data_IF_987871437102
#
_entry.id   IF_987871437102
#
_cell.length_a   1.000
_cell.length_b   1.000
_cell.length_c   1.000
_cell.angle_alpha   90.00
_cell.angle_beta   90.00
_cell.angle_gamma   90.00
#
_symmetry.space_group_name_H-M   'P 1'
#
loop_
_entity.id
_entity.type
_entity.pdbx_description
1 polymer ?
#
# COMPACT_ATOMS: atom_id res chain seq x y z
N UNK A 1 9.86 15.21 -21.37
CA UNK A 1 9.56 13.54 -22.17
C UNK A 1 8.21 13.83 -23.02
N UNK A 2 7.47 14.32 -22.39
CA UNK A 2 5.96 14.46 -23.25
C UNK A 2 6.00 15.51 -25.04
N UNK A 3 6.82 16.38 -24.54
CA UNK A 3 7.25 16.93 -25.60
C UNK A 3 8.19 16.24 -26.97
N UNK A 4 8.74 16.04 -26.53
CA UNK A 4 10.15 14.52 -27.28
C UNK A 4 9.02 13.44 -28.05
N UNK A 5 8.14 12.95 -27.26
CA UNK A 5 7.68 11.66 -27.68
C UNK A 5 6.26 12.38 -29.00
N UNK A 6 6.04 13.52 -28.22
CA UNK A 6 5.01 14.16 -29.51
C UNK A 6 5.81 14.65 -31.11
N UNK A 7 7.14 14.87 -30.92
CA UNK A 7 8.08 15.47 -31.52
C UNK A 7 8.33 13.78 -32.20
N UNK A 8 8.75 13.12 -31.59
CA UNK A 8 9.24 11.58 -32.48
C UNK A 8 7.98 11.32 -33.19
N UNK A 9 6.41 11.35 -33.13
CA UNK A 9 5.34 10.79 -33.50
C UNK A 9 5.34 11.78 -34.66
N UNK A 10 5.60 12.69 -34.48
CA UNK A 10 5.47 13.50 -36.26
C UNK A 10 6.85 13.36 -36.73
N UNK A 11 7.83 13.06 -36.49
CA UNK A 11 9.27 12.85 -37.01
C UNK A 11 8.87 11.04 -37.97
N UNK A 12 7.96 10.51 -36.89
CA UNK A 12 7.78 9.22 -37.51
C UNK A 12 6.60 9.26 -38.85
N UNK A 13 5.71 10.04 -38.92
CA UNK A 13 4.79 10.10 -39.78
C UNK A 13 5.21 10.82 -40.84
N UNK A 14 6.05 11.91 -41.15
CA UNK A 14 6.76 12.31 -42.02
C UNK A 14 7.61 11.40 -42.82
N UNK A 15 8.59 10.32 -41.43
CA UNK A 15 9.28 9.84 -42.32
C UNK A 15 9.05 8.20 -42.89
N UNK A 16 7.70 7.83 -42.33
CA UNK A 16 6.61 6.86 -43.28
C UNK A 16 6.47 7.27 -44.29
N UNK A 17 5.56 8.47 -44.37
CA UNK A 17 5.18 9.05 -45.75
C UNK A 17 5.80 9.25 -46.84
N UNK A 18 7.13 9.40 -46.50
CA UNK A 18 8.54 9.30 -47.51
C UNK A 18 8.79 8.30 -47.79
N UNK A 19 9.21 6.90 -46.99
CA UNK A 19 9.56 5.86 -47.50
C UNK A 19 8.46 4.87 -48.10
N UNK A 20 7.47 4.86 -47.66
CA UNK A 20 6.14 4.12 -48.39
C UNK A 20 6.01 4.49 -50.01
N UNK A 21 6.53 5.88 -50.03
CA UNK A 21 6.59 5.77 -51.92
C UNK A 21 8.43 5.18 -52.68
N UNK A 22 8.95 4.71 -51.99
CA UNK A 22 10.13 4.36 -52.48
C UNK A 22 9.98 2.72 -51.80
N UNK A 23 9.31 2.26 -51.31
CA UNK A 23 9.44 0.57 -50.84
C UNK A 23 8.11 -0.08 -52.01
N UNK A 24 8.90 -1.55 -52.28
CA UNK A 24 8.39 -2.38 -52.82
C UNK A 24 6.70 -2.66 -52.35
N UNK A 25 5.60 -3.10 -53.22
CA UNK A 25 4.39 -2.88 -52.56
C UNK A 25 4.04 -3.99 -51.60
N UNK A 26 5.32 -5.20 -51.38
CA UNK A 26 5.04 -6.30 -50.69
C UNK A 26 5.58 -6.12 -48.98
N UNK A 27 6.24 -5.07 -49.04
CA UNK A 27 6.85 -4.13 -47.52
C UNK A 27 5.36 -3.25 -46.87
N UNK A 28 4.58 -2.63 -47.89
CA UNK A 28 3.74 -1.50 -47.77
C UNK A 28 2.77 -2.55 -46.15
N UNK A 29 2.67 -3.91 -46.11
CA UNK A 29 1.94 -3.97 -44.90
C UNK A 29 2.47 -3.85 -43.60
N UNK A 30 4.25 -4.61 -43.56
CA UNK A 30 4.73 -4.46 -42.11
C UNK A 30 5.03 -3.18 -42.27
N UNK A 31 5.19 -1.89 -42.61
CA UNK A 31 5.42 -0.79 -42.37
C UNK A 31 4.33 -0.38 -41.97
N UNK A 32 3.01 -0.56 -42.27
CA UNK A 32 1.89 0.08 -41.78
C UNK A 32 1.83 -0.75 -40.49
N UNK A 33 1.66 -1.31 -40.23
CA UNK A 33 1.85 -2.52 -39.03
C UNK A 33 2.54 -2.08 -38.11
N UNK A 34 3.67 -1.72 -38.30
CA UNK A 34 5.10 -1.12 -37.32
C UNK A 34 4.33 -0.10 -36.93
N UNK A 35 4.01 1.17 -37.67
CA UNK A 35 3.78 2.25 -37.61
C UNK A 35 2.43 2.63 -36.82
N UNK A 36 1.36 1.69 -37.12
CA UNK A 36 0.17 1.66 -36.11
C UNK A 36 0.58 0.89 -34.49
N UNK A 37 1.43 0.08 -34.37
CA UNK A 37 2.54 -0.27 -33.17
C UNK A 37 2.84 0.68 -32.44
N UNK A 38 4.09 1.64 -32.96
CA UNK A 38 4.46 3.02 -32.57
C UNK A 38 3.64 4.04 -32.90
N UNK A 39 2.75 4.28 -33.40
CA UNK A 39 1.79 5.32 -32.90
C UNK A 39 1.06 5.07 -31.88
N UNK A 40 0.50 3.32 -31.47
CA UNK A 40 -0.20 3.18 -30.14
C UNK A 40 0.66 3.55 -29.21
N UNK A 41 1.98 3.19 -29.02
CA UNK A 41 2.79 3.02 -28.39
C UNK A 41 2.99 4.15 -27.68
N UNK A 42 3.19 5.18 -28.81
CA UNK A 42 3.73 7.08 -28.41
C UNK A 42 2.29 7.79 -27.97
N UNK A 43 1.04 7.19 -28.40
CA UNK A 43 -0.01 7.98 -27.99
C UNK A 43 -0.48 7.00 -26.19
N UNK A 44 0.12 5.85 -25.67
CA UNK A 44 -0.29 5.21 -24.75
C UNK A 44 1.02 6.12 -23.89
N UNK A 45 2.08 6.51 -24.69
CA UNK A 45 3.14 6.37 -23.57
C UNK A 45 3.02 8.72 -23.34
N UNK A 46 2.40 9.59 -24.01
CA UNK A 46 1.63 10.44 -23.81
C UNK A 46 0.58 10.70 -22.86
N UNK A 47 -0.41 9.59 -23.36
CA UNK A 47 -1.85 9.40 -22.27
C UNK A 47 -0.79 9.53 -20.73
N UNK A 48 -0.26 8.46 -20.51
CA UNK A 48 0.55 8.11 -18.93
C UNK A 48 1.06 9.17 -18.58
N UNK A 49 1.99 10.03 -19.40
CA UNK A 49 2.70 11.26 -19.05
C UNK A 49 1.90 12.55 -18.49
N UNK A 50 0.39 12.19 -19.61
CA UNK A 50 -0.35 13.07 -18.94
C UNK A 50 -1.79 12.95 -17.47
N UNK A 51 -1.92 11.72 -17.85
CA UNK A 51 -2.69 10.82 -16.53
C UNK A 51 -1.49 10.12 -16.04
N UNK A 52 -0.67 10.73 -14.88
CA UNK A 52 0.34 9.58 -14.30
C UNK A 52 -0.37 8.77 -13.10
N UNK A 53 0.14 7.83 -12.71
CA UNK A 53 -0.57 7.02 -11.69
C UNK A 53 0.09 6.74 -10.83
N UNK A 54 0.24 7.44 -9.40
CA UNK A 54 0.94 7.24 -8.45
C UNK A 54 0.50 5.95 -8.03
N UNK A 55 1.32 4.86 -7.68
CA UNK A 55 0.82 3.36 -6.86
C UNK A 55 1.47 3.27 -5.84
N UNK A 56 1.38 3.14 -4.41
CA UNK A 56 1.74 3.04 -3.64
C UNK A 56 1.03 1.30 -2.99
N UNK A 57 2.37 -0.12 -3.17
CA UNK A 57 2.04 -0.98 -3.21
C UNK A 57 2.63 -1.45 -1.74
N UNK A 58 1.73 -1.98 -0.87
CA UNK A 58 1.91 -2.58 0.77
C UNK A 58 2.51 -4.23 0.83
N UNK A 59 3.88 -4.33 1.10
CA UNK A 59 4.51 -5.52 1.50
C UNK A 59 5.03 -6.15 2.91
N UNK A 60 4.88 -6.92 2.97
CA UNK A 60 5.89 -7.68 4.24
C UNK A 60 5.15 -9.23 5.09
N UNK A 61 5.65 -9.70 5.90
CA UNK A 61 5.46 -10.80 6.08
C UNK A 61 3.93 -10.65 6.78
N UNK A 62 3.50 -11.95 6.56
CA UNK A 62 2.26 -12.64 7.75
C UNK A 62 1.78 -11.77 8.86
N UNK A 63 0.76 -11.25 8.91
CA UNK A 63 0.96 -10.36 10.52
C UNK A 63 1.96 -9.23 10.71
N UNK A 64 2.20 -8.38 9.85
CA UNK A 64 3.24 -7.63 9.93
C UNK A 64 2.56 -6.51 9.74
N UNK A 65 0.94 -6.18 9.43
CA UNK A 65 -0.03 -5.01 9.42
C UNK A 65 0.10 -4.01 8.57
N UNK A 66 0.32 -4.98 6.93
CA UNK A 66 -0.06 -4.69 5.61
C UNK A 66 -1.24 -4.39 5.62
N UNK A 67 -2.35 -4.70 5.92
CA UNK A 67 -3.97 -4.40 5.94
C UNK A 67 -4.41 -3.28 6.51
N UNK A 68 -3.43 -3.52 7.98
CA UNK A 68 -3.81 -2.13 9.17
C UNK A 68 -2.80 -1.07 8.27
N UNK A 69 -1.65 -1.21 7.49
CA UNK A 69 -1.04 -0.02 6.97
C UNK A 69 -2.10 0.78 5.80
N UNK A 70 -2.90 -0.38 5.16
CA UNK A 70 -3.74 0.08 3.85
C UNK A 70 -4.72 1.00 4.32
N UNK A 71 -5.43 0.32 5.78
CA UNK A 71 -6.84 0.83 6.21
C UNK A 71 -6.47 2.33 6.96
N UNK A 72 -5.25 2.38 7.37
CA UNK A 72 -4.59 3.63 8.11
C UNK A 72 -3.95 5.00 6.39
N UNK A 73 -3.92 4.32 5.80
CA UNK A 73 -3.66 5.48 4.25
C UNK A 73 -4.97 5.41 3.88
N UNK A 74 -6.21 5.02 4.34
CA UNK A 74 -7.80 5.15 3.53
C UNK A 74 -8.63 6.05 4.96
N UNK A 75 -7.91 5.77 6.25
CA UNK A 75 -8.33 6.27 7.29
C UNK A 75 -9.95 5.56 7.88
N UNK A 76 -9.95 4.42 6.68
CA UNK A 76 -10.86 2.90 7.84
C UNK A 76 -10.94 1.91 7.51
N UNK A 77 -11.56 0.97 8.45
CA UNK A 77 -11.25 -0.17 8.52
C UNK A 77 -12.19 -0.72 7.22
N UNK A 78 -11.66 -0.75 5.57
CA UNK A 78 -12.22 -1.32 4.55
C UNK A 78 -11.51 -2.66 3.85
N UNK A 79 -10.30 -2.82 4.30
CA UNK A 79 -9.61 -4.10 4.50
C UNK A 79 -9.67 -5.18 5.17
N UNK A 80 -9.79 -6.08 5.44
CA UNK A 80 -10.16 -7.15 6.27
C UNK A 80 -8.43 -7.35 6.92
N UNK A 81 -8.61 -7.22 8.39
CA UNK A 81 -7.51 -7.68 9.25
C UNK A 81 -7.98 -8.82 9.96
N UNK A 82 -6.71 -9.66 10.14
CA UNK A 82 -6.90 -10.93 10.87
C UNK A 82 -5.49 -10.87 11.30
N UNK A 83 -5.46 -12.30 12.67
CA UNK A 83 -4.72 -12.52 13.21
C UNK A 83 -3.90 -13.49 12.23
N UNK A 84 -4.26 -14.42 11.76
CA UNK A 84 -3.93 -15.64 10.66
C UNK A 84 -3.91 -15.48 9.04
N UNK A 85 -3.62 -15.94 8.29
CA UNK A 85 -3.76 -15.53 7.10
C UNK A 85 -4.75 -15.14 6.36
N UNK A 86 -5.42 -13.15 6.02
CA UNK A 86 -6.66 -13.32 5.70
C UNK A 86 -6.44 -13.18 4.44
N UNK A 87 -4.69 -12.38 4.22
CA UNK A 87 -4.04 -11.74 3.16
C UNK A 87 -3.94 -12.46 1.86
N UNK A 88 -5.71 -13.36 1.09
CA UNK A 88 -4.79 -14.40 0.19
C UNK A 88 -5.28 -13.64 -1.57
N UNK A 89 -5.73 -12.58 -1.19
CA UNK A 89 -6.46 -11.87 -2.64
C UNK A 89 -6.16 -10.54 -2.94
N UNK A 90 -5.23 -10.02 -3.53
CA UNK A 90 -4.76 -8.58 -3.92
C UNK A 90 -5.67 -7.54 -3.88
N UNK A 91 -5.67 -6.91 -3.21
CA UNK A 91 -6.70 -5.37 -2.88
C UNK A 91 -6.13 -4.39 -4.16
N UNK A 92 -7.14 -4.07 -4.56
CA UNK A 92 -6.47 -2.82 -5.75
C UNK A 92 -7.75 -1.05 -5.04
N UNK A 93 -6.74 -0.65 -4.43
CA UNK A 93 -7.96 0.69 -3.85
C UNK A 93 -7.34 2.26 -4.85
N UNK A 94 -8.17 2.43 -5.48
CA UNK A 94 -8.61 3.43 -6.24
C UNK A 94 -8.61 4.68 -5.57
N UNK A 95 -8.82 5.97 -5.71
CA UNK A 95 -8.92 7.40 -5.08
C UNK A 95 -10.10 7.72 -5.86
N UNK A 96 -11.36 7.89 -5.38
CA UNK A 96 -12.26 8.60 -5.68
C UNK A 96 -13.14 8.84 -4.55
N UNK A 97 -13.91 10.26 -4.80
CA UNK A 97 -14.94 10.61 -4.14
C UNK A 97 -16.41 9.85 -3.38
N UNK A 98 -16.56 8.87 -4.40
CA UNK A 98 -17.63 8.01 -4.49
C UNK A 98 -16.96 6.14 -3.88
N UNK A 99 -17.52 5.83 -2.83
CA UNK A 99 -17.32 4.48 -2.50
C UNK A 99 -17.73 3.16 -3.49
N UNK A 100 -17.19 2.39 -3.75
CA UNK A 100 -17.44 1.14 -4.38
C UNK A 100 -16.79 -0.02 -4.26
N UNK A 101 -17.23 -1.50 -4.42
CA UNK A 101 -16.06 -2.10 -4.23
C UNK A 101 -16.76 -3.14 -5.79
N UNK A 102 -16.21 -3.81 -6.11
CA UNK A 102 -16.23 -4.85 -7.40
C UNK A 102 -15.02 -6.21 -7.11
N UNK A 103 -16.18 -7.28 -6.84
CA UNK A 103 -15.00 -8.59 -6.75
C UNK A 103 -15.14 -8.94 -8.14
N UNK A 104 -14.29 -9.39 -8.54
CA UNK A 104 -14.32 -10.03 -9.70
C UNK A 104 -14.85 -11.34 -10.07
N UNK A 105 -15.10 -11.72 -11.36
CA UNK A 105 -15.54 -13.23 -11.70
C UNK A 105 -14.06 -14.31 -12.02
N UNK A 106 -14.60 -15.10 -10.61
CA UNK A 106 -13.62 -15.91 -10.60
C UNK A 106 -13.71 -17.32 -10.97
N UNK A 107 -13.58 -18.45 -12.46
CA UNK A 107 -13.94 -19.48 -12.29
C UNK A 107 -13.86 -20.28 -11.34
N UNK A 108 -15.50 -21.45 -10.91
CA UNK A 108 -15.15 -22.06 -9.49
C UNK A 108 -15.37 -20.86 -8.30
N UNK A 109 -15.91 -19.70 -7.86
CA UNK A 109 -15.77 -19.37 -7.34
C UNK A 109 -17.11 -19.48 -6.50
N UNK A 110 -16.71 -19.69 -4.83
CA UNK A 110 -17.94 -19.91 -3.91
C UNK A 110 -18.84 -18.52 -3.04
N UNK A 111 -17.46 -17.60 -3.84
CA UNK A 111 -18.31 -16.43 -3.15
C UNK A 111 -19.19 -15.05 -3.89
N UNK A 112 -19.80 -14.29 -3.45
CA UNK A 112 -20.90 -13.17 -4.18
C UNK A 112 -19.46 -12.34 -5.25
N UNK A 113 -19.41 -12.68 -6.57
CA UNK A 113 -19.08 -11.52 -7.21
C UNK A 113 -19.75 -10.37 -7.84
N UNK A 114 -19.12 -9.51 -7.82
CA UNK A 114 -20.30 -8.26 -8.60
C UNK A 114 -19.56 -7.44 -8.46
N UNK A 115 -20.25 -5.83 -8.61
CA UNK A 115 -19.93 -4.27 -8.28
C UNK A 115 -21.20 -3.79 -7.33
N UNK A 116 -20.62 -3.43 -6.33
CA UNK A 116 -21.60 -2.51 -5.48
C UNK A 116 -21.25 -0.82 -5.41
N UNK A 117 -21.64 -0.28 -5.77
CA UNK A 117 -22.05 1.24 -5.61
C UNK A 117 -22.43 2.09 -4.62
N UNK A 118 -22.06 3.06 -3.72
CA UNK A 118 -22.45 3.86 -2.99
C UNK A 118 -22.75 2.74 -1.33
N UNK A 119 -22.01 1.71 -1.58
CA UNK A 119 -21.66 0.75 -0.50
C UNK A 119 -21.19 1.73 0.84
N UNK A 120 -21.30 0.84 2.09
CA UNK A 120 -20.66 1.47 3.65
C UNK A 120 -19.11 0.49 3.75
N UNK A 121 -18.37 1.10 4.19
CA UNK A 121 -17.06 0.66 4.77
C UNK A 121 -17.80 -0.82 5.59
N UNK A 122 -18.52 -0.57 6.23
CA UNK A 122 -18.73 -2.17 7.06
C UNK A 122 -19.11 -3.57 5.25
N UNK A 123 -19.48 -2.79 4.98
CA UNK A 123 -20.34 -3.75 3.85
C UNK A 123 -19.02 -4.33 2.46
N UNK A 124 -18.00 -3.19 2.66
CA UNK A 124 -16.99 -3.44 1.57
C UNK A 124 -16.22 -4.32 2.45
N UNK A 125 -16.16 -4.45 3.55
CA UNK A 125 -14.90 -4.90 4.65
C UNK A 125 -15.65 -6.27 4.82
N UNK A 126 -16.98 -6.83 4.95
CA UNK A 126 -17.68 -8.14 4.74
C UNK A 126 -17.69 -8.78 3.57
N UNK A 127 -17.98 -7.98 2.52
CA UNK A 127 -17.59 -9.15 1.33
C UNK A 127 -16.11 -9.61 1.14
N UNK A 128 -15.51 -8.43 1.57
CA UNK A 128 -13.90 -8.65 0.93
C UNK A 128 -13.31 -10.25 1.87
N UNK A 129 -13.65 -9.60 3.53
CA UNK A 129 -13.58 -10.61 4.28
C UNK A 129 -14.59 -12.05 4.04
N UNK A 130 -15.38 -12.24 3.60
CA UNK A 130 -16.25 -13.45 3.13
C UNK A 130 -15.91 -13.64 2.08
N UNK A 131 -15.29 -12.93 0.72
CA UNK A 131 -14.68 -13.81 -0.51
C UNK A 131 -13.24 -14.25 -0.01
N UNK A 132 -12.69 -13.65 1.27
CA UNK A 132 -11.51 -14.53 1.19
C UNK A 132 -11.73 -15.33 2.06
N UNK A 133 -11.98 -15.81 3.10
CA UNK A 133 -12.55 -16.46 3.72
C UNK A 133 -13.14 -17.82 3.02
N UNK A 134 -14.22 -17.71 1.77
CA UNK A 134 -14.60 -18.94 1.04
C UNK A 134 -13.29 -19.37 0.23
N UNK A 135 -12.74 -18.63 -0.19
CA UNK A 135 -11.12 -18.71 -0.55
C UNK A 135 -10.44 -19.92 0.31
N UNK A 136 -10.08 -19.06 1.00
CA UNK A 136 -9.02 -20.38 2.10
C UNK A 136 -9.93 -21.77 2.58
N UNK A 137 -11.01 -21.51 2.52
CA UNK A 137 -11.70 -22.96 3.27
C UNK A 137 -11.79 -23.32 1.87
N UNK A 138 -11.89 -23.33 1.45
CA UNK A 138 -12.00 -24.62 -0.50
C UNK A 138 -10.16 -24.25 -1.38
N UNK A 139 -9.46 -23.79 -0.82
CA UNK A 139 -8.37 -24.04 -1.73
C UNK A 139 -7.73 -25.54 -1.84
N UNK A 140 -7.47 -26.19 -1.00
CA UNK A 140 -7.16 -27.67 -0.68
C UNK A 140 -8.07 -28.40 -1.23
N UNK A 141 -9.42 -28.68 -1.26
CA UNK A 141 -10.08 -29.58 -2.04
C UNK A 141 -10.33 -28.80 -3.60
N UNK A 142 -10.12 -26.92 -4.04
CA UNK A 142 -9.92 -26.75 -5.26
C UNK A 142 -8.53 -26.27 -5.71
N UNK A 143 -7.54 -27.02 -6.09
CA UNK A 143 -6.29 -26.89 -6.30
C UNK A 143 -6.08 -25.75 -7.47
N UNK A 144 -7.24 -25.55 -8.22
CA UNK A 144 -7.33 -24.81 -9.24
C UNK A 144 -8.27 -23.41 -9.29
N UNK A 145 -8.73 -23.48 -7.76
CA UNK A 145 -9.23 -22.41 -7.57
C UNK A 145 -8.36 -21.21 -7.59
N UNK A 146 -8.06 -19.92 -8.10
CA UNK A 146 -7.53 -18.43 -8.29
C UNK A 146 -8.01 -17.58 -6.70
N UNK A 147 -7.24 -16.81 -6.46
CA UNK A 147 -7.34 -15.81 -5.22
C UNK A 147 -8.56 -14.94 -5.70
N UNK A 148 -9.22 -14.71 -5.03
CA UNK A 148 -10.53 -13.00 -5.38
C UNK A 148 -9.80 -11.95 -5.45
N UNK A 149 -9.81 -11.27 -6.59
CA UNK A 149 -9.40 -10.30 -7.16
C UNK A 149 -10.26 -9.14 -7.02
N UNK A 150 -9.61 -8.11 -6.51
CA UNK A 150 -11.14 -6.93 -6.20
C UNK A 150 -10.98 -5.21 -6.37
N UNK A 151 -11.43 -4.56 -6.71
CA UNK A 151 -11.12 -3.19 -6.73
C UNK A 151 -12.15 -2.31 -5.73
N UNK A 152 -11.31 -1.50 -4.91
CA UNK A 152 -12.20 -0.56 -4.12
C UNK A 152 -12.16 0.51 -5.15
N UNK A 153 -13.18 1.86 -4.86
CA UNK A 153 -13.03 3.32 -4.78
C UNK A 153 -13.35 3.41 -3.75
N UNK A 154 -12.44 4.77 -2.91
CA UNK A 154 -12.18 4.85 -1.72
C UNK A 154 -11.51 6.68 -1.60
N UNK A 155 -12.28 7.62 -0.75
CA UNK A 155 -11.22 8.47 -0.36
C UNK A 155 -10.85 8.96 0.48
N UNK A 156 -9.26 8.89 -0.49
CA UNK A 156 -8.25 8.35 0.48
C UNK A 156 -7.77 9.42 1.73
N UNK A 157 -7.93 9.57 3.18
CA UNK A 157 -7.80 10.68 4.30
C UNK A 157 -6.45 10.98 4.41
N UNK A 158 -5.79 10.02 4.70
CA UNK A 158 -4.13 10.29 5.24
C UNK A 158 -3.38 10.77 3.77
N UNK A 159 -3.75 10.06 2.19
CA UNK A 159 -2.91 10.63 1.18
C UNK A 159 -3.34 12.53 1.33
N UNK A 160 -4.72 12.51 1.68
CA UNK A 160 -4.98 13.84 1.09
C UNK A 160 -4.68 15.03 2.51
N UNK A 161 -4.86 14.74 2.98
CA UNK A 161 -4.46 15.65 4.62
C UNK A 161 -2.48 15.42 4.24
N UNK A 162 -1.88 14.49 3.89
CA UNK A 162 -0.31 14.63 3.49
C UNK A 162 0.05 16.04 2.38
N UNK A 163 -0.75 16.76 1.92
CA UNK A 163 -0.45 17.77 0.71
C UNK A 163 0.30 17.32 0.25
N UNK A 164 0.03 16.44 -0.89
CA UNK A 164 1.16 15.59 -1.70
C UNK A 164 1.24 16.56 -3.05
N UNK A 165 2.51 17.10 -3.11
CA UNK A 165 2.41 18.08 -4.64
C UNK A 165 2.57 17.23 -5.81
N UNK A 166 1.39 16.61 -6.02
CA UNK A 166 1.35 15.58 -7.07
C UNK A 166 0.58 16.73 -8.43
N UNK A 167 1.22 16.41 -10.05
CA UNK A 167 0.61 16.47 -11.15
C UNK A 167 -1.24 16.81 -10.91
N UNK A 168 -1.70 17.55 -11.39
CA UNK A 168 -3.09 17.81 -10.96
C UNK A 168 -4.08 16.59 -11.78
N UNK A 169 -3.39 15.78 -12.84
CA UNK A 169 -4.23 14.49 -13.47
C UNK A 169 -3.39 13.33 -13.00
N UNK A 170 -3.18 13.36 -11.87
CA UNK A 170 -2.23 12.39 -11.12
C UNK A 170 -3.80 11.21 -10.39
N UNK A 171 -3.75 9.76 -10.95
CA UNK A 171 -4.20 9.04 -10.55
C UNK A 171 -3.58 8.55 -8.90
N UNK A 172 -3.94 8.08 -8.21
CA UNK A 172 -3.46 7.42 -6.68
C UNK A 172 -4.28 6.22 -6.24
N UNK A 173 -3.34 5.12 -6.43
CA UNK A 173 -3.41 4.12 -6.86
C UNK A 173 -2.78 3.21 -4.92
N UNK A 174 -3.16 2.70 -4.15
CA UNK A 174 -2.94 1.56 -3.13
C UNK A 174 -3.24 -0.05 -3.26
N UNK A 175 -2.06 -0.46 -3.70
CA UNK A 175 -2.10 -2.25 -3.53
C UNK A 175 -1.75 -2.68 -2.24
N UNK A 176 -2.67 -3.64 -1.89
CA UNK A 176 -2.43 -4.30 -0.83
C UNK A 176 -2.12 -5.82 -1.58
N UNK A 177 -1.22 -5.94 -0.99
CA UNK A 177 -0.25 -7.74 -1.69
C UNK A 177 -1.14 -8.03 -0.78
N UNK A 178 -0.98 -9.61 -1.28
CA UNK A 178 -0.90 -11.18 -1.18
C UNK A 178 0.04 -11.23 -0.18
N UNK A 179 -0.14 -11.79 1.24
CA UNK A 179 1.20 -12.50 2.21
C UNK A 179 1.81 -13.71 0.92
N UNK A 180 2.96 -14.07 1.14
CA UNK A 180 3.87 -14.61 0.82
C UNK A 180 3.62 -15.75 0.42
N UNK A 181 2.48 -16.42 0.66
CA UNK A 181 2.07 -17.76 1.00
C UNK A 181 1.05 -17.67 -0.57
N UNK A 182 0.72 -16.51 -0.86
CA UNK A 182 0.08 -16.57 -2.30
C UNK A 182 0.13 -15.52 -3.24
N UNK A 183 1.88 -15.21 -3.41
CA UNK A 183 2.33 -14.53 -4.62
C UNK A 183 2.40 -15.28 -5.50
N UNK A 184 2.26 -16.96 -5.85
CA UNK A 184 2.69 -17.66 -6.80
C UNK A 184 1.44 -17.95 -7.59
N UNK A 185 -0.08 -17.16 -7.05
CA UNK A 185 -1.80 -17.68 -7.78
C UNK A 185 -1.59 -17.02 -8.55
N UNK A 186 -2.48 -17.36 -9.68
CA UNK A 186 -2.75 -16.73 -10.58
C UNK A 186 -3.34 -15.58 -10.74
N UNK A 187 -4.52 -15.76 -9.79
CA UNK A 187 -5.38 -14.29 -9.49
C UNK A 187 -4.21 -13.10 -8.98
N UNK A 188 -3.11 -13.52 -8.42
CA UNK A 188 -2.59 -12.17 -7.72
C UNK A 188 -0.98 -11.99 -8.83
N UNK A 189 -1.39 -12.65 -10.10
CA UNK A 189 -0.21 -12.22 -11.07
C UNK A 189 -0.32 -10.62 -11.54
N UNK A 190 -1.16 -10.39 -12.09
CA UNK A 190 -1.46 -8.96 -12.67
C UNK A 190 -1.50 -7.63 -11.51
N UNK A 191 -1.93 -7.96 -10.42
CA UNK A 191 -1.36 -7.11 -9.28
C UNK A 191 -0.03 -6.75 -9.15
N UNK A 192 0.70 -8.17 -8.43
CA UNK A 192 2.32 -8.03 -8.64
C UNK A 192 2.62 -6.99 -9.79
N UNK A 193 2.71 -7.54 -11.15
CA UNK A 193 3.33 -7.02 -12.11
C UNK A 193 3.24 -5.46 -12.21
N UNK A 194 2.17 -4.59 -11.63
CA UNK A 194 1.47 -3.29 -11.38
C UNK A 194 2.71 -2.90 -10.42
N UNK A 195 3.36 -3.59 -9.83
CA UNK A 195 4.22 -3.19 -8.71
C UNK A 195 5.57 -2.84 -8.98
N UNK A 196 5.98 -2.85 -10.38
CA UNK A 196 7.43 -2.77 -11.13
C UNK A 196 7.32 -0.89 -11.21
N UNK A 197 6.79 -0.24 -10.93
CA UNK A 197 6.02 1.04 -11.19
C UNK A 197 5.39 1.73 -9.52
N UNK A 198 5.50 0.71 -8.53
CA UNK A 198 5.01 1.18 -7.17
C UNK A 198 5.90 1.84 -6.63
N UNK A 199 5.93 3.07 -5.65
CA UNK A 199 6.60 2.56 -4.56
C UNK A 199 6.08 1.78 -3.59
N UNK A 200 7.35 1.08 -2.68
CA UNK A 200 6.08 0.03 -2.21
C UNK A 200 6.84 0.43 -0.36
N UNK A 201 5.71 0.64 0.70
CA UNK A 201 5.70 0.33 1.74
C UNK A 201 6.05 -0.99 2.17
N UNK A 202 7.58 -1.41 2.87
CA UNK A 202 7.48 -2.58 3.30
C UNK A 202 7.23 -2.83 5.06
N UNK A 203 6.65 -3.36 5.11
CA UNK A 203 6.15 -3.18 6.64
C UNK A 203 6.76 -4.43 7.78
N UNK A 204 7.55 -4.10 8.89
CA UNK A 204 8.43 -5.00 9.38
C UNK A 204 8.30 -5.08 10.82
N UNK A 205 7.17 -5.78 11.26
CA UNK A 205 6.46 -6.47 12.74
C UNK A 205 7.92 -6.71 13.84
N UNK A 206 7.49 -4.94 14.58
CA UNK A 206 9.04 -4.88 15.63
C UNK A 206 8.79 -5.87 16.94
N UNK A 207 7.68 -6.56 16.57
CA UNK A 207 7.00 -7.90 17.99
C UNK A 207 7.70 -9.24 17.47
N UNK A 208 8.22 -8.94 15.97
CA UNK A 208 8.87 -10.56 15.58
C UNK A 208 9.97 -10.96 16.03
N UNK A 209 10.02 -11.59 17.04
CA UNK A 209 11.54 -12.38 17.67
C UNK A 209 11.90 -13.23 16.84
N UNK A 210 10.86 -13.63 15.55
CA UNK A 210 11.64 -15.04 14.97
C UNK A 210 12.62 -14.44 13.84
N UNK A 211 14.38 -14.63 13.76
CA UNK A 211 15.20 -14.50 13.08
C UNK A 211 14.79 -15.01 11.52
N UNK A 212 13.76 -16.43 11.28
CA UNK A 212 13.71 -16.97 10.62
C UNK A 212 12.70 -16.24 9.27
N UNK A 213 11.28 -15.41 9.88
CA UNK A 213 10.61 -14.69 9.79
C UNK A 213 10.87 -13.39 9.27
N UNK A 214 12.35 -12.89 9.88
CA UNK A 214 12.72 -11.75 9.34
C UNK A 214 13.56 -11.47 7.90
N UNK A 215 14.28 -12.57 7.95
CA UNK A 215 15.40 -12.98 6.84
C UNK A 215 14.42 -13.41 5.43
N UNK A 216 13.21 -14.01 5.72
CA UNK A 216 12.54 -14.35 4.96
C UNK A 216 11.85 -13.38 4.31
N UNK A 217 11.19 -12.29 5.44
CA UNK A 217 10.85 -10.96 4.71
C UNK A 217 11.72 -9.99 3.77
N UNK A 218 13.47 -10.27 4.17
CA UNK A 218 14.24 -9.58 3.72
C UNK A 218 14.62 -10.26 2.01
N UNK A 219 14.52 -11.61 2.36
CA UNK A 219 14.79 -12.20 1.09
C UNK A 219 13.40 -11.99 0.11
N UNK A 220 12.24 -12.16 0.33
CA UNK A 220 11.28 -11.43 -0.48
C UNK A 220 11.27 -9.59 -0.85
N UNK A 221 12.08 -9.02 -0.55
CA UNK A 221 12.14 -7.57 -0.88
C UNK A 221 12.82 -7.90 -1.91
N UNK A 222 14.71 -8.43 -1.45
CA UNK A 222 15.26 -8.87 -2.42
C UNK A 222 14.80 -9.30 -4.45
N UNK A 223 13.82 -10.44 -3.89
CA UNK A 223 13.35 -10.92 -4.75
C UNK A 223 12.32 -10.34 -5.59
N UNK A 224 11.49 -9.53 -4.96
CA UNK A 224 10.90 -8.56 -5.77
C UNK A 224 11.71 -7.43 -6.88
N UNK A 225 13.04 -6.84 -5.98
CA UNK A 225 14.14 -5.95 -6.49
C UNK A 225 14.29 -7.02 -8.09
N UNK A 226 14.69 -7.89 -7.75
CA UNK A 226 15.11 -8.41 -9.09
C UNK A 226 14.25 -9.25 -9.88
N UNK A 227 13.34 -9.56 -9.22
CA UNK A 227 11.65 -10.02 -10.50
C UNK A 227 11.34 -8.78 -11.20
N UNK A 228 11.38 -7.45 -10.70
CA UNK A 228 10.24 -6.67 -11.22
C UNK A 228 11.21 -5.64 -11.33
N UNK A 229 12.43 -5.67 -11.73
CA UNK A 229 13.40 -4.34 -11.84
C UNK A 229 13.38 -3.71 -10.99
N UNK A 230 12.45 -3.54 -9.54
CA UNK A 230 12.30 -1.78 -8.99
C UNK A 230 13.78 -1.66 -8.25
N UNK A 231 14.10 -0.43 -7.78
CA UNK A 231 15.27 0.12 -6.99
C UNK A 231 14.54 -0.07 -5.63
N UNK A 232 15.77 -0.64 -4.45
CA UNK A 232 15.39 -0.35 -3.39
C UNK A 232 15.44 0.96 -2.76
N UNK A 233 16.00 2.11 -3.70
CA UNK A 233 15.58 3.67 -3.40
C UNK A 233 13.84 3.89 -3.46
N UNK A 234 13.28 3.10 -3.77
CA UNK A 234 11.90 2.95 -4.00
C UNK A 234 10.99 2.57 -2.70
N UNK A 235 11.71 1.90 -1.58
CA UNK A 235 10.73 1.42 -0.45
C UNK A 235 11.11 1.95 0.57
N UNK A 236 10.21 2.38 1.32
CA UNK A 236 9.98 2.63 2.47
C UNK A 236 9.83 2.02 3.63
N UNK A 237 10.71 1.67 4.11
CA UNK A 237 10.22 0.25 5.74
C UNK A 237 9.92 1.06 6.84
N UNK A 238 8.70 0.30 7.13
CA UNK A 238 8.13 1.28 8.44
C UNK A 238 7.89 -0.03 9.79
N UNK A 239 8.90 0.17 10.60
CA UNK A 239 9.24 -0.84 11.31
C UNK A 239 7.66 -0.30 12.78
N UNK A 240 6.78 -1.39 12.15
CA UNK A 240 5.19 -1.73 12.67
C UNK A 240 5.31 -2.15 13.96
N UNK A 241 4.43 -1.63 14.75
CA UNK A 241 3.92 -2.48 16.10
C UNK A 241 4.92 -1.85 17.24
N UNK A 242 5.51 -0.54 16.71
CA UNK A 242 6.84 -0.41 17.64
C UNK A 242 6.41 0.20 18.96
N UNK A 243 5.26 0.53 19.41
CA UNK A 243 4.37 0.70 20.72
C UNK A 243 4.83 -0.43 21.56
N UNK A 244 4.78 -1.56 20.91
CA UNK A 244 5.09 -2.77 22.33
C UNK A 244 6.39 -2.65 22.99
N UNK A 245 7.58 -1.67 22.68
CA UNK A 245 8.29 -1.26 23.15
C UNK A 245 8.21 0.05 24.58
N UNK A 246 7.17 0.37 24.56
CA UNK A 246 7.00 1.55 25.52
C UNK A 246 6.44 0.79 26.82
N UNK A 247 5.82 -0.91 26.92
CA UNK A 247 5.91 -1.31 28.09
C UNK A 247 6.80 -2.23 28.43
N UNK A 248 8.25 -1.69 27.99
CA UNK A 248 9.73 -2.24 28.72
C UNK A 248 10.00 -1.07 29.52
N UNK A 249 10.62 -1.41 30.76
CA UNK A 249 11.15 -0.74 31.68
C UNK A 249 12.32 -0.15 31.26
N UNK A 250 13.05 -0.05 30.49
CA UNK A 250 14.06 0.34 30.02
C UNK A 250 13.98 1.22 28.68
N UNK A 251 12.22 1.50 28.24
CA UNK A 251 11.95 2.60 27.28
C UNK A 251 12.39 4.05 27.71
N UNK A 252 12.92 4.90 26.59
CA UNK A 252 13.15 4.27 24.84
C UNK A 252 14.58 3.73 24.81
N UNK A 253 15.43 3.63 26.07
CA UNK A 253 16.92 2.98 25.38
C UNK A 253 16.34 1.29 24.20
N UNK A 254 15.37 0.84 24.68
CA UNK A 254 14.99 -0.31 24.54
C UNK A 254 14.63 -0.42 22.89
N UNK A 255 13.66 0.53 23.15
CA UNK A 255 12.61 0.78 21.74
C UNK A 255 14.58 1.46 20.46
N UNK A 256 15.41 2.22 20.99
CA UNK A 256 16.51 2.77 20.24
C UNK A 256 17.84 1.94 19.61
N UNK A 257 17.82 1.19 20.42
CA UNK A 257 18.58 -0.47 20.20
C UNK A 257 17.85 -1.09 19.27
N UNK A 258 16.50 -1.55 19.57
CA UNK A 258 15.77 -2.23 18.54
C UNK A 258 16.02 -1.79 17.37
N UNK A 259 15.74 -0.47 16.63
CA UNK A 259 15.54 0.73 15.78
C UNK A 259 17.29 0.47 15.10
N UNK A 260 18.14 0.62 15.79
CA UNK A 260 19.56 0.76 15.76
C UNK A 260 19.68 -0.87 14.56
N UNK A 261 19.09 -1.87 15.40
CA UNK A 261 19.74 -3.19 14.80
C UNK A 261 19.05 -3.37 14.05
N UNK A 262 17.87 -3.18 13.85
CA UNK A 262 16.65 -3.17 12.56
C UNK A 262 17.29 -3.07 11.44
N UNK A 263 17.73 -1.64 11.57
CA UNK A 263 18.42 -0.53 10.37
C UNK A 263 19.62 -1.28 9.85
N UNK A 264 20.68 -1.95 10.66
CA UNK A 264 21.63 -2.47 9.96
C UNK A 264 21.65 -3.94 9.22
N UNK A 265 20.77 -4.95 10.47
CA UNK A 265 20.40 -5.68 9.59
C UNK A 265 19.21 -5.82 8.55
N UNK A 266 18.73 -5.17 8.09
CA UNK A 266 17.76 -4.64 6.64
C UNK A 266 19.15 -4.65 5.97
N UNK A 267 20.08 -3.36 6.16
CA UNK A 267 20.47 -2.97 5.29
C UNK A 267 21.92 -3.88 4.71
N UNK A 268 22.35 -4.92 5.80
CA UNK A 268 23.17 -5.59 5.68
C UNK A 268 22.59 -7.05 4.52
N UNK A 269 21.44 -7.10 4.95
CA UNK A 269 20.99 -8.31 4.00
C UNK A 269 20.88 -8.05 3.21
N UNK A 270 20.40 -6.69 2.29
CA UNK A 270 19.77 -6.26 1.25
C UNK A 270 21.25 -5.79 0.65
N UNK A 271 22.18 -5.12 0.86
CA UNK A 271 23.12 -5.49 0.18
C UNK A 271 24.02 -6.75 0.09
N UNK A 272 24.30 -7.36 1.13
CA UNK A 272 25.14 -8.47 0.31
C UNK A 272 23.94 -9.27 -0.51
N UNK A 273 22.76 -9.12 -1.18
CA UNK A 273 22.10 -9.94 -2.02
C UNK A 273 22.14 -8.82 -2.92
N UNK A 274 21.81 -7.42 -3.17
CA UNK A 274 22.02 -6.47 -4.36
C UNK A 274 23.09 -5.63 -4.19
N UNK A 275 24.20 -6.33 -4.64
CA UNK A 275 25.53 -5.31 -4.47
C UNK A 275 25.14 -4.22 -5.51
N UNK A 276 25.03 -4.27 -6.66
CA UNK A 276 24.36 -3.05 -7.19
C UNK A 276 23.90 -2.12 -7.17
N UNK A 277 23.38 -1.84 -5.70
CA UNK A 277 22.10 -0.59 -5.15
C UNK A 277 22.58 -0.19 -3.89
N UNK A 278 24.17 -0.85 -3.56
CA UNK A 278 24.81 -0.36 -2.26
C UNK A 278 24.42 0.80 -2.31
N UNK A 279 24.57 2.18 -2.88
CA UNK A 279 24.47 3.59 -2.82
C UNK A 279 22.79 4.13 -2.31
N UNK A 280 21.96 3.52 -3.25
CA UNK A 280 20.39 3.33 -2.63
C UNK A 280 19.81 2.66 -1.26
N UNK A 281 20.84 1.42 -1.12
CA UNK A 281 20.58 0.88 0.05
C UNK A 281 20.96 1.62 1.60
N UNK A 282 22.06 2.24 1.22
CA UNK A 282 22.94 3.43 2.67
C UNK A 282 21.86 4.31 2.38
N UNK A 283 21.15 4.58 1.79
CA UNK A 283 20.17 5.96 1.63
C UNK A 283 18.56 5.41 1.85
N UNK A 284 18.79 4.13 2.36
CA UNK A 284 17.48 3.41 2.74
C UNK A 284 16.66 3.99 3.61
N UNK A 285 15.12 4.84 3.97
CA UNK A 285 14.31 5.20 4.90
C UNK A 285 13.92 4.28 5.43
N UNK A 286 13.86 3.99 6.53
CA UNK A 286 13.42 3.43 7.68
C UNK A 286 12.58 4.17 8.65
N UNK A 287 11.15 3.92 8.83
CA UNK A 287 10.63 4.72 9.67
C UNK A 287 10.02 3.74 10.96
N UNK A 288 9.57 4.66 12.20
CA UNK A 288 8.69 3.60 13.31
C UNK A 288 7.35 3.84 12.88
N UNK A 289 6.48 3.17 13.21
CA UNK A 289 5.18 3.26 13.24
C UNK A 289 4.76 2.04 13.87
N UNK A 290 3.20 2.21 14.71
CA UNK A 290 2.33 1.61 15.41
C UNK A 290 1.00 1.74 14.35
N UNK A 291 0.70 1.02 13.16
CA UNK A 291 -0.16 1.63 12.44
C UNK A 291 -1.83 1.32 12.87
N UNK A 292 -1.92 0.76 14.23
CA UNK A 292 -3.32 -0.33 14.68
C UNK A 292 -3.31 1.93 15.56
N UNK A 293 -2.93 1.94 16.82
CA UNK A 293 -3.28 3.01 16.81
C UNK A 293 -3.07 4.58 16.16
N UNK A 294 -2.18 4.53 15.56
CA UNK A 294 -2.91 5.36 14.06
C UNK A 294 -3.89 5.80 13.60
N UNK A 295 -4.52 4.43 13.01
CA UNK A 295 -5.89 4.72 12.69
C UNK A 295 -6.98 4.71 13.52
N UNK A 296 -6.74 4.07 14.49
CA UNK A 296 -7.83 4.75 15.90
C UNK A 296 -7.65 6.07 15.67
N UNK A 297 -6.60 6.91 15.69
CA UNK A 297 -6.76 8.06 15.72
C UNK A 297 -7.33 8.92 14.91
N UNK A 298 -7.24 8.65 13.32
CA UNK A 298 -8.13 9.46 12.47
C UNK A 298 -9.47 8.76 12.54
N UNK A 299 -9.65 7.29 13.06
CA UNK A 299 -11.27 7.21 13.21
C UNK A 299 -11.98 8.02 14.28
N UNK A 300 -11.23 8.24 15.40
CA UNK A 300 -11.53 8.71 16.40
C UNK A 300 -11.90 10.03 15.97
N UNK A 301 -11.59 10.73 15.56
CA UNK A 301 -11.31 12.23 14.34
C UNK A 301 -13.15 12.28 13.63
N UNK A 302 -13.45 10.98 13.12
CA UNK A 302 -14.31 10.80 12.18
C UNK A 302 -15.65 11.69 13.00
N UNK A 303 -16.45 12.24 11.77
CA UNK A 303 -17.63 12.90 11.91
C UNK A 303 -18.92 11.89 12.17
N UNK A 304 -18.68 10.69 12.03
CA UNK A 304 -19.66 9.88 12.13
C UNK A 304 -19.55 9.50 13.74
N UNK A 305 -20.81 9.39 14.78
CA UNK A 305 -20.40 9.15 15.98
C UNK A 305 -20.16 7.94 16.30
N UNK A 306 -20.85 7.00 15.52
CA UNK A 306 -20.81 5.88 16.47
C UNK A 306 -19.51 4.87 15.87
N UNK A 307 -19.18 5.60 14.81
CA UNK A 307 -17.72 4.81 14.53
C UNK A 307 -16.62 5.35 14.69
N UNK A 308 -16.49 6.94 15.41
CA UNK A 308 -15.88 7.50 16.63
C UNK A 308 -16.17 6.86 18.09
N UNK A 309 -17.01 6.64 18.39
CA UNK A 309 -17.41 5.90 19.62
C UNK A 309 -16.55 4.65 19.84
N UNK A 310 -16.95 3.80 18.81
CA UNK A 310 -16.44 2.13 18.59
C UNK A 310 -14.87 2.66 18.46
N UNK A 311 -14.14 3.43 17.87
CA UNK A 311 -12.71 3.86 17.72
C UNK A 311 -12.37 4.36 19.17
N UNK A 312 -12.64 4.99 20.33
CA UNK A 312 -12.58 5.23 21.27
C UNK A 312 -12.67 4.06 22.69
N UNK A 313 -13.55 3.19 21.89
CA UNK A 313 -13.74 2.13 22.86
C UNK A 313 -12.50 1.00 22.58
N UNK A 314 -12.21 0.95 21.37
CA UNK A 314 -10.89 0.02 21.16
C UNK A 314 -9.68 1.13 21.36
N UNK A 315 -9.51 2.18 21.41
CA UNK A 315 -8.62 2.78 22.07
C UNK A 315 -8.23 2.69 23.38
N UNK A 316 -8.94 3.01 24.07
CA UNK A 316 -9.04 2.25 25.46
C UNK A 316 -8.41 1.37 26.16
N UNK A 317 -9.18 -0.31 25.54
CA UNK A 317 -9.32 -1.20 25.67
C UNK A 317 -7.79 -1.74 25.39
N UNK A 318 -7.40 -1.42 24.19
CA UNK A 318 -5.96 -1.94 23.28
C UNK A 318 -4.84 -1.18 23.85
N UNK A 319 -4.83 0.09 23.85
CA UNK A 319 -3.86 0.80 23.88
C UNK A 319 -4.06 2.03 25.67
N UNK A 320 -4.45 1.39 26.35
CA UNK A 320 -4.60 1.98 27.46
C UNK A 320 -2.82 2.39 28.11
N UNK A 321 -2.18 1.63 27.89
CA UNK A 321 -0.71 1.89 28.80
C UNK A 321 -0.02 2.89 28.00
N UNK A 322 -0.32 2.95 26.29
CA UNK A 322 0.17 3.68 25.36
C UNK A 322 0.10 5.41 25.86
N UNK A 323 -1.55 5.51 26.30
CA UNK A 323 -2.38 6.86 26.37
C UNK A 323 -2.95 6.96 28.24
N UNK A 324 -2.17 5.75 28.90
CA UNK A 324 -2.64 6.59 30.17
C UNK A 324 -2.29 7.83 30.87
N UNK A 325 -1.75 8.45 30.44
CA UNK A 325 -1.47 9.89 30.81
C UNK A 325 -2.69 10.59 30.45
N UNK A 326 -3.23 10.25 29.34
CA UNK A 326 -4.28 10.88 28.59
C UNK A 326 -5.47 10.51 29.74
N UNK A 327 -5.79 9.06 29.51
CA UNK A 327 -6.75 8.74 29.92
C UNK A 327 -7.23 9.26 31.23
N UNK A 328 -5.74 9.40 32.45
CA UNK A 328 -6.26 9.38 34.00
C UNK A 328 -6.68 10.94 34.07
N UNK A 329 -5.77 11.86 32.83
CA UNK A 329 -6.82 13.28 33.05
C UNK A 329 -8.35 13.60 32.44
N UNK A 330 -8.36 12.72 32.44
CA UNK A 330 -10.32 12.42 31.70
C UNK A 330 -11.38 12.49 32.66
N UNK A 331 -12.21 13.81 32.24
CA UNK A 331 -13.09 13.76 33.10
C UNK A 331 -14.11 12.64 33.67
N UNK A 332 -13.89 11.79 32.74
CA UNK A 332 -14.98 10.89 33.20
C UNK A 332 -14.52 9.23 31.96
N UNK A 333 -14.66 8.00 32.52
CA UNK A 333 -14.02 7.12 32.65
C UNK A 333 -14.96 6.56 30.97
N UNK A 334 -16.14 6.69 30.79
CA UNK A 334 -17.17 5.84 29.89
C UNK A 334 -16.73 6.37 28.93
N UNK A 335 -16.15 6.05 27.64
CA UNK A 335 -15.96 6.08 26.30
C UNK A 335 -17.41 6.93 25.77
N UNK A 336 -18.62 6.63 25.90
CA UNK A 336 -19.82 7.38 25.56
C UNK A 336 -19.75 8.67 25.82
N UNK A 337 -19.35 9.18 26.93
CA UNK A 337 -19.92 10.26 27.54
C UNK A 337 -18.21 11.30 27.16
N UNK A 338 -17.59 10.88 26.33
CA UNK A 338 -16.34 11.86 25.83
C UNK A 338 -16.84 12.75 25.27
N UNK A 339 -16.73 14.12 25.26
CA UNK A 339 -16.65 15.14 24.63
C UNK A 339 -16.26 15.40 23.27
N UNK A 340 -16.65 15.93 22.37
CA UNK A 340 -15.69 16.11 21.08
C UNK A 340 -14.07 16.65 21.68
N UNK A 341 -13.96 17.44 22.62
CA UNK A 341 -12.73 18.09 23.10
C UNK A 341 -11.60 16.96 23.97
N UNK A 342 -12.24 15.61 24.61
CA UNK A 342 -11.76 14.40 25.33
C UNK A 342 -11.48 13.58 23.97
N UNK A 343 -12.43 13.45 22.99
CA UNK A 343 -12.07 12.67 21.51
C UNK A 343 -10.53 12.95 21.00
N UNK A 344 -10.56 14.78 20.54
CA UNK A 344 -9.61 15.30 20.23
C UNK A 344 -7.88 15.10 21.18
N UNK A 345 -8.02 15.06 22.30
CA UNK A 345 -6.55 14.96 22.96
C UNK A 345 -6.76 13.10 23.40
N UNK A 346 -7.20 12.36 23.42
CA UNK A 346 -7.00 10.94 22.91
C UNK A 346 -6.66 10.51 21.31
N UNK A 347 -7.63 11.37 20.42
CA UNK A 347 -6.51 10.79 19.03
C UNK A 347 -5.12 11.54 18.70
N UNK A 348 -5.00 12.73 19.09
CA UNK A 348 -3.99 13.57 19.00
C UNK A 348 -2.72 12.92 20.05
N UNK A 349 -3.05 12.09 20.82
CA UNK A 349 -2.40 11.27 21.99
C UNK A 349 -1.55 10.05 21.05
N UNK A 350 -2.84 9.01 20.74
CA UNK A 350 -2.78 8.22 19.97
C UNK A 350 -1.80 8.54 18.43
N UNK A 351 -1.96 9.47 18.14
CA UNK A 351 -1.58 10.01 16.77
C UNK A 351 0.25 10.12 16.93
N UNK A 352 0.59 11.13 18.24
CA UNK A 352 1.52 11.16 18.60
C UNK A 352 2.49 9.80 18.62
N UNK A 353 1.89 9.24 19.84
CA UNK A 353 2.76 8.02 20.61
C UNK A 353 2.53 6.66 19.76
N UNK A 354 1.88 7.09 18.67
CA UNK A 354 2.10 5.94 17.39
C UNK A 354 3.08 6.13 15.91
N UNK A 355 3.75 7.63 16.15
CA UNK A 355 5.13 7.85 15.14
C UNK A 355 3.95 8.22 13.78
N UNK A 356 2.75 8.59 14.04
CA UNK A 356 2.14 8.89 12.52
C UNK A 356 2.43 10.26 11.95
N UNK A 357 2.57 11.33 12.74
CA UNK A 357 2.86 12.69 12.17
C UNK A 357 4.44 12.28 11.40
N UNK A 358 5.27 11.34 12.35
CA UNK A 358 6.85 11.26 12.20
C UNK A 358 6.57 10.02 10.25
N UNK A 359 5.81 9.05 10.37
CA UNK A 359 5.52 8.31 9.06
C UNK A 359 4.43 9.23 7.84
N UNK A 360 3.49 9.88 8.07
CA UNK A 360 3.11 11.11 7.31
C UNK A 360 3.89 11.88 6.38
N UNK A 361 5.16 12.58 7.09
CA UNK A 361 5.82 13.27 6.92
C UNK A 361 7.10 12.38 6.01
N UNK A 362 7.60 11.44 6.32
CA UNK A 362 8.72 10.42 5.80
C UNK A 362 7.86 9.90 4.46
N UNK A 363 6.66 9.70 4.44
CA UNK A 363 5.69 8.90 2.96
C UNK A 363 5.61 10.47 2.13
N UNK A 364 5.51 11.58 2.79
CA UNK A 364 5.40 12.77 1.67
C UNK A 364 6.64 13.04 1.20
N UNK A 365 7.64 12.89 1.94
CA UNK A 365 8.99 12.96 1.36
C UNK A 365 9.38 12.21 -0.02
N UNK A 366 9.05 10.43 0.76
CA UNK A 366 9.77 9.74 -0.60
C UNK A 366 8.53 9.62 -1.52
N UNK A 367 7.69 10.04 -1.43
CA UNK A 367 6.34 10.33 -2.34
C UNK A 367 6.97 11.42 -3.75
N UNK A 368 7.34 12.64 -3.29
CA UNK A 368 7.87 13.65 -3.49
C UNK A 368 9.34 13.55 -4.18
N UNK A 369 10.27 12.59 -3.53
CA UNK A 369 11.42 12.24 -4.13
C UNK A 369 11.59 11.46 -5.45
N UNK A 370 11.12 10.07 -5.06
CA UNK A 370 10.58 9.03 -5.96
C UNK A 370 9.24 8.87 -7.34
N UNK A 371 8.41 9.49 -7.11
CA UNK A 371 7.29 9.64 -8.36
C UNK A 371 7.44 10.38 -8.88
N UNK A 372 8.34 11.27 -9.51
CA UNK A 372 8.85 12.06 -10.56
C UNK A 372 9.71 10.89 -11.29
N UNK A 373 10.64 10.63 -10.71
CA UNK A 373 11.07 9.40 -11.81
C UNK A 373 10.48 8.40 -12.13
N UNK A 374 9.14 8.01 -11.67
CA UNK A 374 8.48 7.08 -12.35
C UNK A 374 7.33 7.14 -13.62
N UNK A 375 7.53 8.58 -13.73
CA UNK A 375 6.80 9.07 -14.46
C UNK A 375 7.59 10.00 -15.53
#
# INVERSE_FOLDING_TARGET
>A
IEFKAKLLAQYWDNFQTEISQHLPESYQSEIQELSNNLEKALNQLIYELQNPTLTLATTGTTSSGKSTLVNLLCGAEIVPVAVSEMSAGAVTIEYSTEKSLIIYETPGALWECGEWRGISDDKIYQRLYQAMISYIENRETQPNLACPQSTITYPFRLLKESQLQLPKATRVRILDLPGLAYVGDQGNANVIKQCREALCIVTYNSAETDSQKVKSLLQEVVQQVKDLGGSPARMLFALNRIDVFRADRSWPESENRFVEKAIRDIKNELTEQLKEYTEDIENLKVVKLSTWPALLSLQIQNQDDIYSADACKKARNHFYGLIEDILEDLPVVNTQKWTRHDKNRVAQALWQKSYGEEFQQNLREHINKHFPQLV
#
